data_IF_172749762076
#
_entry.id   IF_172749762076
#
_cell.length_a   1.000
_cell.length_b   1.000
_cell.length_c   1.000
_cell.angle_alpha   90.00
_cell.angle_beta   90.00
_cell.angle_gamma   90.00
#
_symmetry.space_group_name_H-M   'P 1'
#
loop_
_entity.id
_entity.type
_entity.pdbx_description
1 polymer ?
#
# COMPACT_ATOMS: atom_id res chain seq x y z
N UNK A 1 15.19 -12.96 52.99
CA UNK A 1 15.18 -13.30 51.58
C UNK A 1 14.16 -12.51 51.43
N UNK A 2 13.46 -11.98 50.37
CA UNK A 2 12.63 -11.37 49.35
C UNK A 2 11.87 -12.28 48.15
N UNK A 3 10.72 -12.79 48.38
CA UNK A 3 10.37 -13.43 47.15
C UNK A 3 9.99 -12.76 46.29
N UNK A 4 10.34 -12.98 44.50
CA UNK A 4 10.43 -11.94 43.28
C UNK A 4 8.85 -11.95 42.95
N UNK A 5 8.68 -10.45 42.78
CA UNK A 5 6.98 -10.16 42.73
C UNK A 5 6.93 -10.46 41.40
N UNK A 6 6.03 -11.46 40.69
CA UNK A 6 5.09 -11.78 39.66
C UNK A 6 5.34 -10.10 38.56
N UNK A 7 5.85 -9.74 38.24
CA UNK A 7 5.42 -9.21 36.69
C UNK A 7 4.64 -9.54 35.93
N UNK A 8 2.85 -8.93 36.20
CA UNK A 8 2.01 -8.96 34.87
C UNK A 8 2.78 -8.88 34.03
N UNK A 9 2.34 -10.06 33.00
CA UNK A 9 2.68 -9.84 31.71
C UNK A 9 0.70 -9.96 31.26
N UNK A 10 0.53 -8.48 31.41
CA UNK A 10 -1.00 -7.90 30.56
C UNK A 10 -1.21 -8.14 29.37
N UNK A 11 -1.76 -9.48 29.13
CA UNK A 11 -2.07 -9.63 27.62
C UNK A 11 -2.99 -8.56 27.44
N UNK A 12 -2.60 -8.65 25.64
CA UNK A 12 -3.11 -7.30 24.89
C UNK A 12 -3.82 -7.82 23.55
N UNK A 13 -4.72 -9.69 24.24
CA UNK A 13 -5.25 -10.17 23.05
C UNK A 13 -7.27 -9.57 22.78
N UNK A 14 -6.95 -8.73 23.10
CA UNK A 14 -8.30 -8.09 22.98
C UNK A 14 -8.02 -6.75 21.91
N UNK A 15 -7.42 -6.77 20.53
CA UNK A 15 -8.08 -6.11 19.79
C UNK A 15 -9.03 -6.89 19.09
N UNK A 16 -10.20 -6.81 19.34
CA UNK A 16 -11.75 -7.35 18.81
C UNK A 16 -11.66 -6.59 17.02
N UNK A 17 -11.13 -7.33 16.60
CA UNK A 17 -11.20 -6.92 15.12
C UNK A 17 -12.83 -7.80 14.87
N UNK A 18 -13.71 -7.17 14.15
CA UNK A 18 -15.43 -7.29 13.91
C UNK A 18 -14.61 -8.85 13.16
N UNK A 19 -14.92 -10.21 13.25
CA UNK A 19 -15.02 -10.96 12.55
C UNK A 19 -15.58 -10.71 11.10
N UNK A 20 -14.70 -11.66 10.21
CA UNK A 20 -14.80 -11.32 8.43
C UNK A 20 -16.46 -11.53 8.35
N UNK A 21 -17.22 -10.76 8.22
CA UNK A 21 -18.35 -10.61 7.15
C UNK A 21 -18.45 -11.39 5.64
N UNK A 22 -19.44 -12.82 6.20
CA UNK A 22 -19.08 -13.51 4.42
C UNK A 22 -20.29 -13.56 4.32
N UNK A 23 -20.82 -13.01 3.25
CA UNK A 23 -22.09 -13.34 2.38
C UNK A 23 -22.11 -14.64 1.94
N UNK A 24 -23.63 -15.29 1.86
CA UNK A 24 -24.18 -16.43 1.88
C UNK A 24 -23.59 -16.72 0.67
N UNK A 25 -23.09 -17.63 -0.10
CA UNK A 25 -22.78 -18.18 -1.79
C UNK A 25 -23.73 -17.69 -2.59
N UNK A 26 -24.93 -17.67 -2.18
CA UNK A 26 -25.91 -17.14 -2.90
C UNK A 26 -26.08 -15.39 -3.31
N UNK A 27 -25.58 -14.74 -2.25
CA UNK A 27 -25.56 -13.97 -2.35
C UNK A 27 -24.43 -13.39 -2.73
N UNK A 28 -23.41 -13.77 -2.36
CA UNK A 28 -22.34 -13.64 -2.89
C UNK A 28 -22.21 -13.55 -4.93
N UNK A 29 -22.78 -14.58 -5.13
CA UNK A 29 -22.87 -14.41 -6.44
C UNK A 29 -23.82 -14.07 -6.73
N UNK A 30 -25.02 -13.22 -6.32
CA UNK A 30 -25.42 -12.09 -7.06
C UNK A 30 -25.09 -11.36 -7.18
N UNK A 31 -24.15 -10.41 -5.54
CA UNK A 31 -23.63 -9.43 -5.60
C UNK A 31 -22.21 -8.96 -6.78
N UNK A 32 -21.40 -10.38 -7.06
CA UNK A 32 -20.85 -10.83 -8.22
C UNK A 32 -21.30 -10.28 -9.53
N UNK A 33 -22.39 -10.92 -9.83
CA UNK A 33 -22.74 -10.44 -11.28
C UNK A 33 -23.67 -9.51 -11.49
N UNK A 34 -23.87 -8.50 -10.27
CA UNK A 34 -24.16 -6.97 -10.04
C UNK A 34 -23.48 -6.13 -10.44
N UNK A 35 -22.32 -6.71 -9.37
CA UNK A 35 -21.06 -5.81 -9.77
C UNK A 35 -20.53 -5.56 -11.11
N UNK A 36 -20.63 -6.84 -11.79
CA UNK A 36 -19.72 -6.90 -13.32
C UNK A 36 -20.36 -6.03 -13.68
N UNK A 37 -22.11 -6.33 -13.90
CA UNK A 37 -23.21 -5.33 -14.79
C UNK A 37 -23.00 -4.16 -14.34
N UNK A 38 -22.59 -3.81 -13.55
CA UNK A 38 -22.40 -1.88 -12.96
C UNK A 38 -21.47 -1.78 -14.10
N UNK A 39 -20.26 -2.37 -13.79
CA UNK A 39 -19.17 -1.67 -14.57
C UNK A 39 -18.82 -1.81 -15.70
N UNK A 40 -19.31 -3.00 -16.39
CA UNK A 40 -19.85 -3.32 -17.93
C UNK A 40 -20.27 -1.86 -18.58
N UNK A 41 -21.27 -1.96 -17.94
CA UNK A 41 -22.15 -0.69 -17.97
C UNK A 41 -21.58 0.62 -18.27
N UNK A 42 -20.82 1.08 -17.09
CA UNK A 42 -20.56 2.36 -16.40
C UNK A 42 -19.36 2.77 -17.03
N UNK A 43 -18.36 1.90 -16.72
CA UNK A 43 -17.02 1.78 -16.86
C UNK A 43 -16.51 2.70 -18.57
N UNK A 44 -17.60 2.71 -19.44
CA UNK A 44 -16.97 2.87 -20.49
C UNK A 44 -17.73 4.52 -20.91
N UNK A 45 -18.59 4.87 -19.81
CA UNK A 45 -19.30 5.98 -19.66
C UNK A 45 -18.50 7.18 -18.87
N UNK A 46 -17.35 6.44 -18.07
CA UNK A 46 -16.48 7.51 -17.24
C UNK A 46 -16.02 8.67 -18.14
N UNK A 47 -16.60 9.91 -17.89
CA UNK A 47 -15.60 10.82 -18.69
C UNK A 47 -14.10 11.25 -17.88
N UNK A 48 -13.08 11.79 -18.82
CA UNK A 48 -12.29 12.42 -18.31
C UNK A 48 -12.01 13.41 -17.70
N UNK A 49 -13.40 13.68 -16.88
CA UNK A 49 -13.70 15.03 -15.92
C UNK A 49 -12.23 14.42 -15.14
N UNK A 50 -12.33 13.66 -14.26
CA UNK A 50 -11.16 13.45 -13.21
C UNK A 50 -9.62 12.69 -14.34
N UNK A 51 -8.53 13.68 -13.59
CA UNK A 51 -7.78 12.68 -14.04
C UNK A 51 -7.15 11.63 -13.47
N UNK A 52 -8.18 10.83 -13.59
CA UNK A 52 -8.18 9.08 -13.44
C UNK A 52 -9.32 8.47 -13.22
N UNK A 53 -9.32 7.33 -13.73
CA UNK A 53 -10.88 6.46 -14.06
C UNK A 53 -10.54 5.94 -13.20
N UNK A 54 -12.48 6.54 -12.41
CA UNK A 54 -12.63 6.22 -11.06
C UNK A 54 -13.13 4.46 -11.01
N UNK A 55 -13.75 4.14 -12.37
CA UNK A 55 -14.52 3.33 -12.32
C UNK A 55 -13.53 1.91 -12.61
N UNK A 56 -12.51 2.50 -13.67
CA UNK A 56 -11.62 1.18 -13.60
C UNK A 56 -10.84 1.34 -12.31
N UNK A 57 -10.44 2.00 -11.35
CA UNK A 57 -9.93 1.72 -9.91
C UNK A 57 -10.98 0.61 -9.42
N UNK A 58 -12.32 1.12 -9.75
CA UNK A 58 -12.72 0.25 -8.34
C UNK A 58 -12.64 -1.04 -8.68
N UNK A 59 -13.25 -1.28 -10.53
CA UNK A 59 -12.95 -2.56 -11.07
C UNK A 59 -11.58 -3.62 -10.67
N UNK A 60 -10.14 -2.64 -11.14
CA UNK A 60 -9.06 -3.31 -10.43
C UNK A 60 -8.73 -3.72 -8.97
N UNK A 61 -9.47 -2.47 -7.84
CA UNK A 61 -9.51 -2.95 -6.79
C UNK A 61 -9.93 -4.22 -6.22
N UNK A 62 -11.63 -4.28 -7.00
CA UNK A 62 -12.31 -5.75 -6.86
C UNK A 62 -11.42 -6.82 -6.97
N UNK A 63 -10.67 -7.18 -8.22
CA UNK A 63 -9.97 -7.66 -8.84
C UNK A 63 -8.57 -8.16 -8.18
N UNK A 64 -8.02 -7.57 -7.23
CA UNK A 64 -7.06 -7.36 -7.04
C UNK A 64 -6.81 -7.89 -5.24
N UNK A 65 -8.05 -7.62 -4.55
CA UNK A 65 -8.58 -7.65 -3.28
C UNK A 65 -8.71 -9.34 -3.09
N UNK A 66 -8.21 -9.72 -1.79
CA UNK A 66 -8.46 -11.07 -1.31
C UNK A 66 -9.94 -11.76 -0.50
N UNK A 67 -9.93 -10.62 0.35
CA UNK A 67 -11.43 -10.89 0.51
C UNK A 67 -12.88 -10.01 -0.15
N UNK A 68 -13.28 -10.76 -1.29
CA UNK A 68 -14.10 -10.58 -1.83
C UNK A 68 -15.39 -10.08 -1.38
N UNK A 69 -15.93 -10.62 -0.39
CA UNK A 69 -17.28 -10.50 0.28
C UNK A 69 -16.94 -8.73 1.44
N UNK A 70 -15.98 -9.21 2.06
CA UNK A 70 -15.89 -7.69 1.97
C UNK A 70 -16.14 -6.27 1.80
N UNK A 71 -14.96 -6.89 0.50
CA UNK A 71 -15.34 -5.52 -0.70
C UNK A 71 -16.54 -5.30 -1.18
N UNK A 72 -17.49 -5.77 -1.83
CA UNK A 72 -18.73 -6.02 -1.92
C UNK A 72 -19.70 -5.50 -1.03
N UNK A 73 -19.98 -6.15 0.05
CA UNK A 73 -20.22 -5.31 1.97
C UNK A 73 -19.83 -4.14 1.51
N UNK A 74 -18.78 -3.36 1.73
CA UNK A 74 -18.80 -2.14 1.47
C UNK A 74 -19.06 -1.37 0.27
N UNK A 75 -18.18 -1.69 -0.84
CA UNK A 75 -18.87 -1.36 -2.43
C UNK A 75 -20.97 -0.77 -2.04
N UNK A 76 -21.60 -1.91 -1.84
CA UNK A 76 -22.90 -1.83 -2.01
C UNK A 76 -23.45 -0.88 -0.97
N UNK A 77 -23.25 -1.11 0.12
CA UNK A 77 -23.19 -0.36 1.58
C UNK A 77 -23.05 1.10 1.07
N UNK A 78 -21.99 1.41 0.86
CA UNK A 78 -21.64 3.01 0.27
C UNK A 78 -22.42 3.49 -0.65
N UNK A 79 -22.81 2.71 -1.40
CA UNK A 79 -23.53 3.05 -2.70
C UNK A 79 -25.01 3.62 -2.36
N UNK A 80 -25.57 2.83 -1.64
CA UNK A 80 -26.63 2.80 -1.36
C UNK A 80 -26.99 4.05 -0.05
N UNK A 81 -25.94 4.46 0.83
CA UNK A 81 -26.04 4.95 1.81
C UNK A 81 -25.87 6.76 0.66
N UNK A 82 -24.98 6.63 -0.63
CA UNK A 82 -25.42 7.61 -1.10
C UNK A 82 -26.63 7.73 -1.63
N UNK A 83 -26.63 6.85 -2.17
CA UNK A 83 -28.31 6.98 -3.30
C UNK A 83 -29.30 7.24 -2.37
N UNK A 84 -29.57 7.27 -1.35
CA UNK A 84 -30.33 7.39 -0.22
C UNK A 84 -30.51 8.47 1.05
N UNK A 85 -29.09 8.97 1.11
CA UNK A 85 -28.90 9.72 2.20
C UNK A 85 -29.49 9.13 3.78
N UNK A 86 -29.11 8.12 3.91
CA UNK A 86 -29.72 6.98 5.20
C UNK A 86 -28.67 6.65 5.73
N UNK A 87 -28.48 7.02 6.84
CA UNK A 87 -27.45 6.56 7.78
C UNK A 87 -27.98 5.40 8.72
N UNK A 88 -29.33 4.74 8.58
CA UNK A 88 -29.01 3.42 9.08
C UNK A 88 -28.31 1.83 8.50
N UNK A 89 -28.02 0.90 9.41
CA UNK A 89 -28.01 -0.18 8.87
C UNK A 89 -28.76 -0.54 7.98
N UNK A 90 -28.14 -0.95 6.86
CA UNK A 90 -28.46 -1.45 5.35
C UNK A 90 -28.12 -2.56 4.79
N UNK A 91 -29.04 -3.80 4.74
CA UNK A 91 -28.88 -5.07 4.35
C UNK A 91 -28.32 -5.15 3.49
N UNK A 92 -27.30 -5.79 2.99
CA UNK A 92 -26.99 -6.00 1.00
C UNK A 92 -27.92 -6.49 0.52
N UNK A 93 -28.66 -7.75 1.10
CA UNK A 93 -29.33 -7.74 0.11
C UNK A 93 -30.70 -6.71 -0.28
N UNK A 94 -31.03 -6.27 0.89
CA UNK A 94 -32.20 -5.02 0.25
C UNK A 94 -31.37 -4.06 -0.95
N UNK A 95 -29.91 -3.84 -0.67
CA UNK A 95 -29.11 -3.17 -1.86
C UNK A 95 -29.46 -4.15 -2.86
N UNK A 96 -28.97 -5.82 -3.43
CA UNK A 96 -28.83 -6.02 -4.04
C UNK A 96 -29.92 -6.21 -5.25
N UNK A 97 -31.70 -6.04 -4.13
CA UNK A 97 -32.37 -6.17 -4.77
C UNK A 97 -32.80 -4.83 -5.39
N UNK A 98 -32.52 -4.28 -4.82
CA UNK A 98 -32.93 -2.27 -5.68
C UNK A 98 -32.09 -2.27 -7.28
N UNK A 99 -31.13 -2.44 -6.76
CA UNK A 99 -30.13 -2.20 -7.70
C UNK A 99 -30.44 -3.23 -8.80
N UNK A 100 -30.77 -4.82 -8.53
CA UNK A 100 -30.86 -5.15 -9.58
C UNK A 100 -31.72 -4.86 -11.17
N UNK A 101 -32.83 -3.90 -10.50
CA UNK A 101 -33.20 -3.43 -11.82
C UNK A 101 -32.88 -2.07 -12.58
N UNK A 102 -31.62 -1.47 -12.14
CA UNK A 102 -31.01 -0.45 -12.41
C UNK A 102 -30.62 0.08 -14.03
N UNK A 103 -31.19 -1.12 -14.81
CA UNK A 103 -31.15 -1.05 -16.57
C UNK A 103 -32.06 -0.33 -16.61
N UNK A 104 -33.51 -0.50 -16.10
CA UNK A 104 -34.92 0.00 -15.84
C UNK A 104 -35.41 1.68 -15.80
N UNK A 105 -34.14 2.11 -14.97
CA UNK A 105 -34.08 3.11 -14.35
C UNK A 105 -34.38 4.36 -15.50
N UNK A 106 -34.88 5.48 -14.91
CA UNK A 106 -34.26 6.64 -15.62
C UNK A 106 -32.92 7.76 -15.94
N UNK A 107 -32.74 7.93 -17.25
CA UNK A 107 -31.15 8.35 -17.64
C UNK A 107 -30.89 9.48 -16.02
N UNK A 108 -31.62 10.11 -15.69
CA UNK A 108 -31.35 10.62 -14.49
C UNK A 108 -30.50 9.63 -13.32
N UNK A 109 -31.87 9.16 -13.16
CA UNK A 109 -31.71 8.26 -12.15
C UNK A 109 -30.53 6.89 -12.34
N UNK A 110 -29.63 6.61 -13.40
CA UNK A 110 -28.53 6.37 -13.88
C UNK A 110 -27.56 6.63 -13.74
N UNK A 111 -27.14 8.33 -14.21
CA UNK A 111 -26.48 9.19 -13.77
C UNK A 111 -26.25 9.46 -12.60
N UNK A 112 -27.02 9.42 -11.67
CA UNK A 112 -26.92 9.65 -9.99
C UNK A 112 -26.08 8.74 -9.77
N UNK A 113 -26.88 7.29 -9.80
CA UNK A 113 -25.62 5.99 -9.90
C UNK A 113 -24.46 6.09 -10.11
N UNK A 114 -23.81 6.73 -11.21
CA UNK A 114 -23.04 6.97 -11.59
C UNK A 114 -21.98 7.89 -10.85
N UNK A 115 -22.78 8.60 -10.35
CA UNK A 115 -22.40 9.68 -9.26
C UNK A 115 -22.08 8.81 -7.89
N UNK A 116 -22.62 8.17 -7.51
CA UNK A 116 -22.44 7.62 -6.23
C UNK A 116 -21.48 6.21 -6.54
N UNK A 117 -21.32 5.92 -7.63
CA UNK A 117 -19.93 4.85 -8.21
C UNK A 117 -18.56 6.02 -8.23
N UNK A 118 -18.76 6.88 -8.90
CA UNK A 118 -17.51 7.71 -8.81
C UNK A 118 -17.56 8.24 -6.55
N UNK A 119 -18.36 8.50 -6.18
CA UNK A 119 -17.96 9.15 -5.14
C UNK A 119 -17.56 7.98 -4.18
N UNK A 120 -18.02 6.66 -4.16
CA UNK A 120 -17.21 5.51 -3.78
C UNK A 120 -15.68 5.25 -3.96
N UNK A 121 -15.19 5.78 -5.54
CA UNK A 121 -14.32 5.80 -5.97
C UNK A 121 -13.67 6.89 -5.01
N UNK A 122 -13.70 8.12 -5.22
CA UNK A 122 -12.86 8.79 -4.18
C UNK A 122 -12.91 8.68 -2.81
N UNK A 123 -14.00 8.26 -2.45
CA UNK A 123 -13.77 7.42 -0.52
C UNK A 123 -12.42 6.40 -0.85
N UNK A 124 -12.30 5.48 -1.55
CA UNK A 124 -11.19 4.54 -1.93
C UNK A 124 -9.58 5.51 -1.65
N UNK A 125 -9.79 6.90 -2.18
CA UNK A 125 -8.89 7.58 -2.98
C UNK A 125 -8.31 8.38 -1.34
N UNK A 126 -9.19 8.95 -1.10
CA UNK A 126 -9.23 9.81 -0.38
C UNK A 126 -8.54 9.35 1.72
N UNK A 127 -9.62 7.37 1.61
CA UNK A 127 -9.22 7.00 3.16
C UNK A 127 -8.28 6.10 2.98
N UNK A 128 -7.39 5.15 0.96
CA UNK A 128 -6.51 4.40 1.55
C UNK A 128 -5.56 4.91 0.38
N UNK A 129 -5.70 5.11 -0.94
CA UNK A 129 -4.23 5.83 -1.39
C UNK A 129 -3.62 6.86 -1.26
N UNK A 130 -4.75 7.80 -0.96
CA UNK A 130 -4.40 9.26 -0.63
C UNK A 130 -3.21 9.27 1.14
N UNK A 131 -3.44 8.80 1.72
CA UNK A 131 -2.20 8.63 2.77
C UNK A 131 -1.42 8.02 2.55
N UNK A 132 -1.55 7.13 1.93
CA UNK A 132 -0.34 6.27 1.15
C UNK A 132 0.95 6.53 0.53
N UNK A 133 0.07 7.76 -0.09
CA UNK A 133 1.23 8.58 -1.50
C UNK A 133 1.55 9.73 -0.51
N UNK A 134 0.88 10.37 0.68
CA UNK A 134 1.75 11.30 1.48
C UNK A 134 2.29 11.41 2.84
N UNK A 135 2.98 10.11 2.94
CA UNK A 135 4.30 10.22 3.68
C UNK A 135 5.26 11.04 3.27
N UNK A 136 5.95 11.76 4.66
CA UNK A 136 6.54 12.23 4.33
C UNK A 136 8.33 11.79 4.05
N UNK A 137 9.06 12.40 3.19
CA UNK A 137 10.07 11.76 3.19
C UNK A 137 10.97 11.63 4.02
N UNK A 138 11.04 12.29 5.35
CA UNK A 138 11.62 13.09 6.16
C UNK A 138 10.68 12.28 7.53
N UNK A 139 11.39 11.62 7.53
CA UNK A 139 11.44 10.92 9.13
C UNK A 139 10.12 9.65 8.97
N UNK A 140 11.21 8.33 9.20
CA UNK A 140 10.60 7.17 9.26
C UNK A 140 10.19 6.96 10.96
N UNK A 141 9.41 7.26 11.53
CA UNK A 141 8.86 7.38 13.13
C UNK A 141 9.94 5.90 13.48
N UNK A 142 10.74 6.23 14.45
CA UNK A 142 11.35 5.64 15.38
C UNK A 142 12.54 4.33 14.22
N UNK A 143 13.32 5.23 14.04
CA UNK A 143 14.65 4.63 13.29
C UNK A 143 15.16 3.84 14.48
N UNK A 144 14.79 2.38 15.03
CA UNK A 144 15.45 1.44 15.44
C UNK A 144 16.65 1.28 15.25
N UNK A 145 17.79 1.73 15.54
CA UNK A 145 19.28 1.10 14.90
C UNK A 145 19.22 -0.68 14.39
N UNK A 146 18.95 -1.38 15.37
CA UNK A 146 18.39 -2.80 15.53
C UNK A 146 17.74 -3.17 14.18
N UNK A 147 16.91 -2.25 13.94
CA UNK A 147 15.64 -2.88 12.69
C UNK A 147 16.70 -2.68 11.77
N UNK A 148 17.76 -1.74 11.62
CA UNK A 148 18.07 -0.99 9.97
C UNK A 148 19.40 -2.09 9.91
N UNK A 149 20.23 -2.62 11.26
CA UNK A 149 20.86 -3.19 11.09
C UNK A 149 21.03 -4.60 10.88
N UNK A 150 19.69 -4.99 10.94
CA UNK A 150 18.98 -6.60 11.29
C UNK A 150 18.92 -6.51 9.42
N UNK A 151 18.27 -5.65 8.70
CA UNK A 151 17.25 -5.84 7.87
C UNK A 151 18.59 -5.57 6.71
N UNK A 152 20.17 -4.76 7.15
CA UNK A 152 20.81 -5.05 6.50
C UNK A 152 21.81 -6.43 6.47
N UNK A 153 21.82 -6.52 7.42
CA UNK A 153 22.69 -8.31 7.61
C UNK A 153 22.08 -9.56 7.23
N UNK A 154 20.49 -8.96 7.14
CA UNK A 154 19.47 -10.34 6.37
C UNK A 154 19.26 -10.20 4.80
N UNK A 155 19.92 -8.77 4.20
CA UNK A 155 20.09 -8.39 3.09
C UNK A 155 21.75 -8.67 2.78
N UNK A 156 22.66 -8.95 3.47
CA UNK A 156 24.05 -9.40 2.99
C UNK A 156 24.45 -7.83 2.79
N UNK A 157 24.05 -7.13 3.57
CA UNK A 157 24.39 -5.39 3.09
C UNK A 157 24.48 -5.27 1.67
N UNK A 158 23.52 -5.93 1.38
CA UNK A 158 23.52 -5.49 -0.63
C UNK A 158 21.81 -5.07 -0.89
N UNK A 159 21.71 -4.14 -2.00
CA UNK A 159 20.37 -4.03 -2.57
C UNK A 159 19.69 -5.33 -2.84
N UNK A 160 18.35 -5.43 -2.62
CA UNK A 160 17.99 -7.10 -3.02
C UNK A 160 18.03 -6.76 -4.80
N UNK A 161 17.57 -5.48 -5.24
CA UNK A 161 17.30 -5.74 -6.69
C UNK A 161 18.71 -5.51 -7.23
N UNK A 162 19.81 -4.57 -6.92
CA UNK A 162 21.11 -4.42 -7.82
C UNK A 162 21.79 -5.22 -7.44
N UNK A 163 21.71 -5.58 -6.41
CA UNK A 163 22.82 -6.54 -5.60
C UNK A 163 23.98 -5.59 -4.88
N UNK A 164 24.20 -4.16 -5.66
CA UNK A 164 24.94 -3.55 -4.81
C UNK A 164 25.45 -3.44 -3.19
N UNK A 165 25.99 -3.28 -2.75
CA UNK A 165 26.88 -3.60 -1.58
C UNK A 165 26.98 -2.42 -0.93
N UNK A 166 26.82 -1.97 0.67
CA UNK A 166 26.56 -0.81 1.49
C UNK A 166 27.89 -0.03 1.66
N UNK A 167 27.82 1.29 1.19
CA UNK A 167 29.26 1.93 1.63
C UNK A 167 30.27 1.91 2.42
N UNK A 168 28.76 2.52 3.25
CA UNK A 168 29.21 2.20 4.97
C UNK A 168 29.39 1.58 5.42
N UNK A 169 29.27 0.25 5.50
CA UNK A 169 29.49 -0.87 6.03
C UNK A 169 31.03 -1.70 4.95
N UNK A 170 31.19 -1.05 3.76
CA UNK A 170 32.69 -1.61 3.57
C UNK A 170 33.57 -0.28 3.91
N UNK A 171 33.12 0.98 4.46
CA UNK A 171 34.30 1.72 4.66
C UNK A 171 34.35 1.06 6.45
N UNK A 172 33.60 0.60 7.42
CA UNK A 172 33.61 -0.36 8.50
C UNK A 172 34.78 -0.83 8.50
N UNK A 173 34.26 -2.19 7.41
CA UNK A 173 35.42 -2.89 7.34
C UNK A 173 36.77 -2.81 7.26
N UNK A 174 37.32 -1.80 6.39
CA UNK A 174 38.25 -1.16 5.64
C UNK A 174 38.93 -0.88 6.99
N UNK A 175 38.54 -0.11 8.04
CA UNK A 175 39.04 0.50 8.86
C UNK A 175 39.26 -0.10 10.06
N UNK A 176 38.77 -1.26 10.19
CA UNK A 176 38.77 -2.72 11.16
C UNK A 176 39.81 -3.87 10.90
N UNK A 177 39.84 -4.07 9.60
CA UNK A 177 41.05 -4.76 8.91
C UNK A 177 42.01 -4.18 8.02
N UNK A 178 43.22 -4.68 8.28
CA UNK A 178 44.47 -4.21 7.35
C UNK A 178 43.90 -4.21 5.72
N UNK A 179 44.35 -3.64 5.26
CA UNK A 179 43.60 -3.53 3.59
C UNK A 179 43.40 -4.32 2.23
N UNK A 180 44.35 -5.83 2.66
CA UNK A 180 43.89 -6.84 1.78
C UNK A 180 42.91 -7.77 2.12
N UNK A 181 42.68 -7.96 2.81
CA UNK A 181 41.67 -9.11 3.93
C UNK A 181 40.36 -8.63 3.80
N UNK A 182 39.74 -7.53 3.01
CA UNK A 182 38.74 -6.43 3.19
C UNK A 182 37.33 -7.86 2.19
N UNK A 183 36.26 -8.24 2.90
CA UNK A 183 35.60 -9.54 2.42
C UNK A 183 34.03 -8.71 2.13
N UNK A 184 32.83 -8.92 1.37
CA UNK A 184 31.96 -8.88 1.61
C UNK A 184 31.14 -9.98 2.39
N UNK A 185 29.75 -10.39 2.88
CA UNK A 185 29.36 -11.32 3.18
C UNK A 185 29.37 -12.73 2.56
N UNK A 186 29.66 -12.84 1.33
CA UNK A 186 29.87 -14.04 0.41
C UNK A 186 31.48 -14.74 0.18
N UNK A 187 32.32 -13.77 1.50
CA UNK A 187 33.98 -13.83 1.12
C UNK A 187 34.56 -13.33 0.06
N UNK A 188 34.20 -12.41 -0.88
CA UNK A 188 34.44 -11.85 -2.29
C UNK A 188 35.54 -11.19 -1.86
N UNK A 189 36.29 -10.33 -2.40
CA UNK A 189 37.15 -9.01 -2.04
C UNK A 189 36.89 -7.87 -2.47
N UNK A 190 36.32 -6.78 -1.16
CA UNK A 190 35.45 -5.90 -1.59
C UNK A 190 36.55 -4.52 -2.47
N UNK A 191 37.62 -4.48 -3.14
CA UNK A 191 38.51 -4.14 -3.40
C UNK A 191 37.88 -3.81 -5.41
N UNK A 192 37.03 -5.21 -5.39
CA UNK A 192 36.75 -5.27 -6.78
C UNK A 192 35.32 -4.68 -7.02
N UNK A 193 34.55 -4.93 -6.47
CA UNK A 193 33.43 -3.97 -6.13
C UNK A 193 33.02 -2.86 -6.00
N UNK A 194 34.42 -2.21 -5.49
CA UNK A 194 34.55 -0.62 -4.65
C UNK A 194 34.01 0.37 -6.21
N UNK A 195 34.03 0.00 -7.32
CA UNK A 195 33.03 1.19 -8.42
C UNK A 195 31.37 1.03 -8.43
N UNK A 196 30.97 0.17 -7.68
CA UNK A 196 30.04 -0.57 -7.97
C UNK A 196 28.93 -0.47 -6.20
N UNK A 197 29.58 0.45 -5.48
CA UNK A 197 29.06 0.46 -4.16
C UNK A 197 28.12 1.50 -3.87
N UNK A 198 27.17 1.25 -2.91
CA UNK A 198 26.33 2.78 -2.90
C UNK A 198 25.92 2.89 -1.82
N UNK A 199 25.27 3.83 -1.35
CA UNK A 199 24.25 4.16 -0.06
C UNK A 199 23.25 3.25 0.13
N UNK A 200 22.93 2.44 0.90
CA UNK A 200 21.65 1.52 0.62
C UNK A 200 20.89 2.01 2.03
N UNK A 201 19.48 1.99 1.60
CA UNK A 201 17.99 2.32 2.29
C UNK A 201 17.35 1.62 3.09
N UNK A 202 16.88 1.51 3.97
CA UNK A 202 15.69 0.20 4.66
C UNK A 202 14.38 0.92 4.00
N UNK A 203 14.07 0.52 3.21
CA UNK A 203 12.23 0.69 2.79
C UNK A 203 11.61 -0.04 3.26
N UNK A 204 10.24 0.30 3.98
CA UNK A 204 8.99 -0.32 4.32
C UNK A 204 8.50 -1.03 2.92
N UNK A 205 7.37 -1.81 3.13
CA UNK A 205 6.62 -2.64 1.89
C UNK A 205 5.40 -2.02 2.07
N UNK A 206 4.92 -1.83 3.44
CA UNK A 206 3.40 -1.76 3.59
C UNK A 206 4.04 -0.47 4.50
N UNK A 207 3.74 1.07 4.29
CA UNK A 207 3.93 2.40 4.93
C UNK A 207 3.27 2.32 6.75
N UNK A 208 4.10 2.90 7.03
CA UNK A 208 3.70 3.40 8.66
C UNK A 208 2.13 4.09 8.50
N UNK A 209 1.66 4.59 7.32
CA UNK A 209 0.92 5.14 7.83
C UNK A 209 -0.45 4.35 7.96
N UNK A 210 0.01 3.17 7.29
CA UNK A 210 -1.31 2.32 7.70
C UNK A 210 -1.00 1.43 9.15
N UNK A 211 0.05 1.48 9.18
CA UNK A 211 0.21 0.47 10.60
C UNK A 211 -0.08 1.15 11.77
N UNK A 212 -0.28 2.57 11.74
CA UNK A 212 -0.64 3.26 13.08
C UNK A 212 -1.84 3.20 13.92
N UNK A 213 -1.53 2.26 15.26
CA UNK A 213 -2.58 1.81 15.96
C UNK A 213 -2.66 3.19 16.96
N UNK A 214 -2.86 4.37 16.53
CA UNK A 214 -3.27 5.10 17.74
C UNK A 214 -4.33 5.11 18.07
N UNK A 215 -4.52 4.18 19.51
CA UNK A 215 -5.60 3.71 20.05
C UNK A 215 -6.86 3.74 18.88
N UNK A 216 -7.57 2.29 18.60
CA UNK A 216 -8.48 2.56 17.42
C UNK A 216 -9.43 3.36 18.17
N UNK A 217 -10.19 3.12 19.37
CA UNK A 217 -10.95 3.93 20.09
C UNK A 217 -10.92 5.50 20.20
N UNK A 218 -9.98 6.42 19.47
CA UNK A 218 -9.58 8.06 19.46
C UNK A 218 -9.04 8.05 17.56
N UNK A 219 -9.19 6.88 17.04
CA UNK A 219 -8.48 6.84 15.47
C UNK A 219 -9.71 7.96 14.91
N UNK A 220 -9.79 8.89 14.29
CA UNK A 220 -10.98 9.01 13.18
C UNK A 220 -11.37 7.91 12.21
N UNK A 221 -12.70 7.86 11.69
CA UNK A 221 -12.78 7.26 10.77
C UNK A 221 -12.22 6.99 9.78
N UNK A 222 -11.19 7.73 8.78
CA UNK A 222 -10.67 7.44 7.99
C UNK A 222 -9.64 6.67 8.26
N UNK A 223 -8.72 6.43 9.65
CA UNK A 223 -7.71 5.34 9.68
C UNK A 223 -8.55 4.09 9.73
N UNK A 224 -9.77 3.87 10.09
CA UNK A 224 -10.39 2.81 10.52
C UNK A 224 -11.00 1.58 8.65
N UNK A 225 -11.14 3.00 8.02
CA UNK A 225 -11.33 2.76 6.88
C UNK A 225 -10.44 2.15 5.78
N UNK A 226 -9.20 2.74 6.59
CA UNK A 226 -7.88 2.68 5.73
C UNK A 226 -7.62 0.96 6.36
N UNK A 227 -7.53 0.50 7.46
CA UNK A 227 -7.27 -0.23 8.34
C UNK A 227 -8.21 -1.47 7.49
N UNK A 228 -9.39 -1.50 7.50
CA UNK A 228 -10.72 -2.03 6.36
C UNK A 228 -10.37 -2.52 5.00
N UNK A 229 -9.99 -1.32 4.35
CA UNK A 229 -9.40 -1.24 3.07
C UNK A 229 -8.52 -2.35 2.96
N UNK A 230 -7.21 -1.83 3.50
CA UNK A 230 -6.24 -2.96 4.03
C UNK A 230 -6.17 -4.21 4.13
N UNK A 231 -6.92 -4.38 5.22
CA UNK A 231 -7.55 -5.86 5.43
C UNK A 231 -8.48 -6.66 4.06
N UNK A 232 -8.98 -6.01 3.11
CA UNK A 232 -9.11 -6.75 1.55
C UNK A 232 -8.36 -6.97 0.69
N UNK A 233 -7.90 -6.75 0.83
CA UNK A 233 -6.01 -7.37 -0.24
C UNK A 233 -5.69 -7.83 0.68
N UNK A 234 -5.31 -8.47 1.76
CA UNK A 234 -4.68 -9.57 2.24
C UNK A 234 -4.96 -9.44 4.00
N UNK A 235 -6.08 -10.28 4.44
CA UNK A 235 -6.16 -10.30 6.14
C UNK A 235 -5.11 -10.56 6.87
N UNK A 236 -4.22 -11.58 6.44
CA UNK A 236 -2.93 -11.71 7.06
C UNK A 236 -2.17 -10.33 7.40
N UNK A 237 -2.19 -9.41 6.48
CA UNK A 237 -1.36 -8.22 6.68
C UNK A 237 -1.25 -7.69 7.95
N UNK A 238 -2.44 -7.33 8.56
CA UNK A 238 -2.51 -7.24 10.11
C UNK A 238 -1.48 -7.63 11.26
N UNK A 239 -1.73 -9.02 10.81
CA UNK A 239 -0.61 -9.82 11.57
C UNK A 239 0.70 -9.68 11.49
N UNK A 240 1.45 -9.20 10.52
CA UNK A 240 2.16 -8.74 9.85
C UNK A 240 3.28 -7.87 10.17
N UNK A 241 2.07 -6.79 10.14
CA UNK A 241 2.28 -5.36 10.48
C UNK A 241 2.57 -4.94 11.34
N UNK A 242 1.92 -5.81 12.60
CA UNK A 242 1.64 -5.49 13.64
C UNK A 242 3.30 -5.37 14.60
N UNK A 243 3.24 -3.65 15.19
CA UNK A 243 4.56 -3.04 15.37
C UNK A 243 5.10 -3.81 16.82
N UNK A 244 4.92 -4.89 17.42
CA UNK A 244 5.20 -5.13 18.68
C UNK A 244 6.30 -5.86 18.64
N UNK A 245 7.00 -6.40 17.81
CA UNK A 245 7.82 -7.34 17.23
C UNK A 245 9.00 -6.96 16.53
N UNK A 246 10.65 -6.92 16.82
CA UNK A 246 11.13 -6.50 15.53
C UNK A 246 11.17 -7.95 14.78
N UNK A 247 11.34 -8.56 14.79
CA UNK A 247 10.83 -10.12 13.74
C UNK A 247 9.97 -9.96 12.74
N UNK A 248 8.81 -9.13 13.07
CA UNK A 248 7.37 -9.06 12.08
C UNK A 248 7.87 -7.56 11.22
N UNK A 249 8.37 -6.71 11.93
CA UNK A 249 8.78 -5.61 11.35
C UNK A 249 9.79 -6.04 10.42
N UNK A 250 10.67 -6.98 10.56
CA UNK A 250 11.65 -7.44 9.09
C UNK A 250 11.00 -7.74 8.13
N UNK A 251 9.96 -8.58 8.29
CA UNK A 251 9.38 -8.90 7.63
C UNK A 251 8.71 -7.82 6.58
N UNK A 252 7.91 -6.44 7.04
CA UNK A 252 7.92 -5.14 6.36
C UNK A 252 9.24 -4.41 5.72
N UNK A 253 10.62 -4.75 5.66
CA UNK A 253 11.71 -4.20 5.51
C UNK A 253 12.10 -4.85 4.37
N UNK A 254 12.87 -3.90 3.39
CA UNK A 254 13.44 -4.23 2.80
C UNK A 254 14.85 -3.07 2.28
N UNK A 255 15.95 -3.86 1.81
CA UNK A 255 17.49 -2.97 1.39
C UNK A 255 17.37 -2.69 -0.18
N UNK A 256 17.62 -0.86 -0.32
CA UNK A 256 17.26 -0.34 -1.69
C UNK A 256 18.66 0.11 -2.19
N UNK A 257 18.62 0.67 -2.98
CA UNK A 257 19.20 2.14 -3.09
C UNK A 257 18.97 3.06 -3.64
N UNK A 258 18.59 4.31 -2.93
CA UNK A 258 17.90 5.42 -2.67
C UNK A 258 17.23 5.20 -4.36
N UNK A 259 17.55 5.49 -5.27
CA UNK A 259 16.71 5.80 -6.83
C UNK A 259 15.81 4.53 -6.67
N UNK A 260 16.09 3.22 -6.05
CA UNK A 260 15.36 1.97 -6.42
C UNK A 260 14.50 2.46 -5.17
N UNK A 261 14.30 2.99 -4.24
CA UNK A 261 13.41 3.29 -3.00
C UNK A 261 12.94 4.32 -3.23
N UNK A 262 12.76 5.35 -3.96
CA UNK A 262 11.86 6.45 -4.75
C UNK A 262 11.54 5.57 -5.43
N UNK A 263 11.72 4.58 -6.75
CA UNK A 263 10.39 4.25 -7.34
C UNK A 263 10.19 2.83 -7.14
N UNK A 264 10.17 2.45 -5.92
CA UNK A 264 9.92 1.16 -5.23
C UNK A 264 8.32 2.33 -4.19
N UNK A 265 8.77 3.68 -3.59
CA UNK A 265 7.86 3.99 -2.65
C UNK A 265 6.25 4.34 -3.95
N UNK A 266 7.21 5.37 -4.89
CA UNK A 266 6.13 5.60 -5.73
C UNK A 266 5.38 4.32 -6.62
N UNK A 267 5.60 3.48 -6.73
CA UNK A 267 4.76 1.40 -6.72
C UNK A 267 5.29 2.17 -8.56
N UNK A 268 6.44 2.18 -8.60
CA UNK A 268 6.58 2.43 -9.74
C UNK A 268 7.23 0.89 -10.63
N UNK A 269 8.08 0.48 -9.59
CA UNK A 269 8.45 -0.82 -9.63
C UNK A 269 7.49 -2.22 -8.65
N UNK A 270 7.89 -3.29 -8.96
CA UNK A 270 6.76 -4.20 -8.52
C UNK A 270 7.99 -5.52 -7.94
N UNK A 271 7.47 -6.46 -7.19
CA UNK A 271 7.97 -7.60 -7.09
C UNK A 271 6.98 -8.74 -7.68
N UNK A 272 7.27 -9.31 -8.70
CA UNK A 272 6.33 -10.45 -8.94
C UNK A 272 6.41 -11.60 -8.36
N UNK A 273 5.98 -12.78 -8.07
CA UNK A 273 6.62 -13.58 -7.09
C UNK A 273 6.14 -14.82 -8.12
N UNK A 274 7.92 -15.47 -8.98
CA UNK A 274 8.09 -16.58 -9.76
C UNK A 274 7.14 -17.92 -8.77
N UNK A 275 6.69 -18.64 -10.30
CA UNK A 275 5.88 -19.69 -9.41
C UNK A 275 6.63 -20.84 -9.04
N UNK A 276 6.20 -21.42 -8.49
CA UNK A 276 6.93 -22.71 -7.56
C UNK A 276 8.46 -22.14 -7.04
N UNK A 277 8.75 -21.39 -7.13
CA UNK A 277 10.18 -20.76 -6.72
C UNK A 277 9.76 -19.52 -5.03
N UNK A 278 9.59 -20.32 -3.92
CA UNK A 278 9.71 -19.21 -3.24
C UNK A 278 10.98 -18.27 -2.36
N UNK A 279 10.09 -17.14 -2.16
CA UNK A 279 11.32 -15.75 -2.31
C UNK A 279 11.95 -15.72 -3.18
N UNK A 280 11.43 -15.83 -4.96
CA UNK A 280 12.19 -15.42 -5.68
C UNK A 280 11.13 -14.51 -6.48
N UNK A 281 11.65 -13.51 -7.11
CA UNK A 281 10.64 -12.50 -7.68
C UNK A 281 11.08 -11.94 -8.97
N UNK A 282 10.62 -11.82 -9.73
CA UNK A 282 10.95 -10.91 -10.94
C UNK A 282 10.28 -9.51 -10.81
N UNK A 283 11.43 -8.73 -10.65
CA UNK A 283 11.31 -7.34 -10.63
C UNK A 283 11.69 -6.13 -11.63
N UNK A 284 10.38 -5.97 -12.31
CA UNK A 284 10.25 -4.93 -13.37
C UNK A 284 9.11 -3.62 -12.67
N UNK A 285 9.54 -2.69 -14.08
CA UNK A 285 8.47 -1.57 -13.88
C UNK A 285 7.19 -1.82 -13.68
N UNK A 286 6.10 -1.26 -13.24
CA UNK A 286 4.83 -1.78 -13.87
C UNK A 286 4.43 -1.12 -15.06
N UNK A 287 4.87 0.20 -15.57
CA UNK A 287 4.63 0.42 -16.81
C UNK A 287 5.65 0.21 -17.98
N UNK A 288 5.51 -0.97 -18.52
CA UNK A 288 6.03 -1.76 -19.56
C UNK A 288 6.59 -0.67 -20.50
N UNK A 289 5.83 0.58 -20.67
CA UNK A 289 6.24 1.62 -21.65
C UNK A 289 7.38 2.82 -21.28
N UNK A 290 7.74 2.54 -20.16
CA UNK A 290 8.15 3.54 -19.50
C UNK A 290 9.62 3.88 -20.46
N UNK A 291 9.79 5.24 -20.79
CA UNK A 291 10.62 5.50 -21.56
C UNK A 291 12.40 5.89 -21.01
N UNK A 292 12.10 6.15 -19.53
CA UNK A 292 13.57 6.31 -18.80
C UNK A 292 13.18 5.45 -17.91
N UNK A 293 14.38 4.45 -18.02
CA UNK A 293 14.61 3.29 -16.90
C UNK A 293 16.10 3.81 -16.36
N UNK A 294 15.82 3.93 -14.93
CA UNK A 294 17.27 4.26 -14.25
C UNK A 294 18.03 2.92 -14.34
N UNK A 295 16.69 1.46 -14.24
CA UNK A 295 17.53 0.32 -13.61
C UNK A 295 17.13 -0.57 -14.89
N UNK A 296 18.20 -1.64 -15.19
CA UNK A 296 17.98 -2.33 -16.16
C UNK A 296 17.13 -3.61 -15.45
N UNK A 297 15.66 -3.33 -15.66
CA UNK A 297 14.23 -4.18 -15.82
C UNK A 297 14.15 -4.53 -16.65
N UNK A 298 12.97 -6.08 -16.68
CA UNK A 298 13.20 -7.00 -15.99
C UNK A 298 14.48 -7.60 -15.02
N UNK A 299 14.40 -7.87 -13.79
CA UNK A 299 15.63 -8.88 -13.59
C UNK A 299 14.77 -9.95 -12.28
N UNK A 300 15.70 -10.70 -12.26
CA UNK A 300 14.67 -12.11 -11.54
C UNK A 300 16.06 -12.42 -10.08
N UNK A 301 15.36 -12.16 -8.59
CA UNK A 301 15.74 -12.37 -7.74
C UNK A 301 15.56 -13.13 -6.65
N UNK A 302 16.19 -13.82 -6.21
CA UNK A 302 15.94 -14.71 -4.47
C UNK A 302 16.27 -14.06 -3.83
N UNK A 303 15.61 -13.67 -2.80
CA UNK A 303 15.74 -12.42 -1.73
C UNK A 303 16.74 -13.58 -0.74
N UNK A 304 17.03 -12.47 -0.02
CA UNK A 304 18.52 -13.44 1.20
C UNK A 304 17.20 -13.65 2.51
N UNK A 305 17.87 -14.71 3.09
CA UNK A 305 18.07 -15.13 4.55
C UNK A 305 18.89 -15.37 5.22
N UNK A 306 18.86 -14.63 6.44
CA UNK A 306 20.31 -15.11 7.46
C UNK A 306 20.31 -16.29 7.20
N UNK A 307 21.91 -17.13 7.15
CA UNK A 307 22.25 -18.66 7.01
C UNK A 307 21.62 -19.37 8.20
N UNK A 308 21.39 -18.60 9.60
CA UNK A 308 20.73 -19.70 10.18
C UNK A 308 19.64 -19.73 10.41
N UNK A 309 18.67 -18.43 9.72
CA UNK A 309 16.96 -18.69 9.33
C UNK A 309 16.46 -18.30 10.38
N UNK A 310 17.80 -16.96 11.08
CA UNK A 310 17.19 -16.52 12.13
C UNK A 310 16.14 -15.27 11.77
N UNK A 311 16.03 -14.88 10.98
CA UNK A 311 15.60 -13.85 10.00
C UNK A 311 14.96 -13.95 8.93
N UNK A 312 13.98 -14.18 8.86
CA UNK A 312 13.25 -14.46 7.38
C UNK A 312 13.64 -13.33 6.63
N UNK A 313 12.78 -13.95 4.90
CA UNK A 313 13.29 -12.89 3.96
C UNK A 313 12.24 -11.84 4.32
N UNK A 314 11.61 -10.63 3.16
CA UNK A 314 10.68 -10.15 3.55
C UNK A 314 9.27 -10.68 3.22
N UNK A 315 7.90 -10.46 3.35
CA UNK A 315 6.86 -11.25 3.42
C UNK A 315 6.14 -11.34 1.85
N UNK A 316 6.56 -12.80 1.18
CA UNK A 316 5.83 -12.56 -0.02
C UNK A 316 4.20 -11.98 0.08
N UNK A 317 3.38 -12.18 0.77
CA UNK A 317 2.05 -11.39 1.47
C UNK A 317 2.23 -9.66 1.06
N UNK A 318 2.93 -9.36 2.23
CA UNK A 318 3.23 -7.38 1.73
C UNK A 318 3.50 -7.48 0.47
N UNK A 319 4.58 -7.96 -0.24
CA UNK A 319 4.88 -7.74 -1.54
C UNK A 319 4.17 -8.12 -2.48
N UNK A 320 2.94 -8.89 -2.24
CA UNK A 320 1.78 -8.56 -2.99
C UNK A 320 0.91 -7.67 -2.82
N UNK A 321 0.58 -7.52 -1.57
CA UNK A 321 -0.08 -6.09 -1.48
C UNK A 321 0.76 -4.79 -2.28
N UNK A 322 1.78 -4.71 -2.07
CA UNK A 322 2.45 -3.91 -2.72
C UNK A 322 2.26 -3.90 -4.40
N UNK A 323 2.49 -5.28 -4.65
CA UNK A 323 2.31 -4.76 -6.74
C UNK A 323 0.61 -4.76 -6.76
N UNK A 324 -0.42 -5.48 -5.48
CA UNK A 324 -1.62 -4.85 -6.16
C UNK A 324 -1.92 -3.30 -5.90
N UNK A 325 -1.51 -2.72 -5.07
CA UNK A 325 -1.73 -1.26 -4.77
C UNK A 325 -0.83 -0.86 -6.39
N UNK A 326 0.20 -0.91 -6.94
CA UNK A 326 0.77 0.02 -7.73
C UNK A 326 0.15 -0.35 -9.24
N UNK A 327 -0.28 -2.09 -9.27
CA UNK A 327 -1.26 -2.28 -10.14
C UNK A 327 -2.28 -1.39 -10.57
N UNK A 328 -2.96 -1.03 -9.44
CA UNK A 328 -4.56 -0.17 -9.28
C UNK A 328 -4.18 1.24 -10.15
N UNK A 329 -2.95 1.76 -9.00
CA UNK A 329 -2.36 3.10 -8.78
C UNK A 329 -2.30 3.59 -10.38
N UNK A 330 -1.50 2.61 -11.33
CA UNK A 330 -0.98 2.52 -12.62
C UNK A 330 -2.12 2.59 -13.83
N UNK A 331 -2.76 1.33 -13.34
CA UNK A 331 -3.95 1.10 -14.38
C UNK A 331 -4.89 1.96 -14.44
N UNK A 332 -5.51 2.60 -13.19
CA UNK A 332 -6.49 3.72 -13.07
C UNK A 332 -6.43 4.86 -13.37
N UNK A 333 -4.57 5.37 -14.13
CA UNK A 333 -4.17 6.17 -13.66
C UNK A 333 -4.33 7.45 -12.13
N UNK A 334 -4.71 6.46 -11.07
CA UNK A 334 -4.76 7.45 -10.06
C UNK A 334 -3.71 7.78 -9.14
N UNK A 335 -2.41 6.90 -9.74
CA UNK A 335 -0.84 7.07 -9.38
C UNK A 335 -0.60 8.48 -9.77
N UNK A 336 -0.87 9.26 -11.26
CA UNK A 336 -0.57 10.30 -11.71
C UNK A 336 -1.17 11.78 -11.10
N UNK A 337 -2.35 10.83 -10.94
CA UNK A 337 -3.51 11.95 -10.18
C UNK A 337 -3.21 12.58 -8.91
N UNK A 338 -2.36 11.53 -7.90
CA UNK A 338 -1.97 11.50 -6.81
C UNK A 338 -0.80 12.76 -6.72
N UNK A 339 0.17 12.45 -7.56
CA UNK A 339 1.35 13.10 -7.76
C UNK A 339 1.22 14.33 -7.77
N UNK A 340 -0.03 14.76 -8.88
CA UNK A 340 -0.36 16.07 -9.09
C UNK A 340 -0.87 16.79 -7.63
N UNK A 341 -1.91 15.93 -7.21
CA UNK A 341 -2.61 16.49 -6.02
C UNK A 341 -1.55 16.71 -4.75
N UNK A 342 -0.94 16.23 -4.47
CA UNK A 342 0.73 16.22 -3.68
C UNK A 342 1.35 17.55 -4.01
N UNK A 343 1.69 17.96 -5.38
CA UNK A 343 2.48 18.71 -5.66
C UNK A 343 1.65 19.96 -5.88
N UNK A 344 0.41 20.21 -6.08
CA UNK A 344 -0.31 21.12 -5.84
C UNK A 344 -0.46 21.86 -4.71
N UNK A 345 -0.61 20.59 -3.50
CA UNK A 345 -0.65 21.17 -2.31
C UNK A 345 0.94 21.53 -1.42
N UNK A 346 1.78 20.91 -1.93
CA UNK A 346 3.46 21.69 -1.39
C UNK A 346 3.33 23.13 -2.04
N UNK A 347 2.59 23.13 -3.51
CA UNK A 347 2.84 24.86 -4.23
C UNK A 347 1.73 25.20 -3.09
N UNK A 348 1.03 25.48 -2.64
CA UNK A 348 -0.02 25.96 -1.80
C UNK A 348 0.48 26.47 -0.73
N UNK A 349 0.70 25.17 0.39
CA UNK A 349 1.52 25.35 1.29
C UNK A 349 2.77 26.20 1.23
N UNK A 350 3.47 26.18 0.48
CA UNK A 350 4.95 27.11 0.15
C UNK A 350 4.64 28.49 -0.18
N UNK A 351 3.32 28.92 -0.15
CA UNK A 351 3.17 30.71 -0.68
C UNK A 351 2.78 30.63 -1.98
N UNK A 352 2.58 29.46 -3.12
CA UNK A 352 2.42 29.73 -4.31
C UNK A 352 1.23 30.63 -5.08
N UNK A 353 0.26 30.47 -3.76
CA UNK A 353 -1.33 30.71 -3.86
C UNK A 353 -1.85 30.04 -5.05
N UNK A 354 -3.11 30.27 -5.50
CA UNK A 354 -4.32 29.49 -5.93
C UNK A 354 -3.71 29.99 -7.72
N UNK A 355 -3.86 29.24 -8.44
CA UNK A 355 -3.55 29.45 -10.16
C UNK A 355 -4.53 29.78 -10.98
N UNK A 356 -3.57 31.21 -11.47
CA UNK A 356 -4.93 32.00 -12.27
C UNK A 356 -5.61 31.06 -13.17
N UNK A 357 -5.09 30.16 -13.89
CA UNK A 357 -5.77 29.53 -14.16
C UNK A 357 -7.05 28.57 -14.42
N UNK A 358 -7.41 28.29 -12.90
CA UNK A 358 -7.79 27.51 -12.41
C UNK A 358 -7.70 25.74 -12.48
N UNK A 359 -6.40 25.67 -12.63
CA UNK A 359 -5.80 24.50 -12.50
C UNK A 359 -5.74 23.59 -10.97
N UNK A 360 -5.42 24.48 -9.66
CA UNK A 360 -5.53 24.13 -8.69
C UNK A 360 -7.07 23.53 -8.35
N UNK A 361 -6.51 22.61 -7.43
CA UNK A 361 -7.65 21.73 -6.82
C UNK A 361 -8.28 22.00 -5.46
N UNK A 362 -8.68 23.46 -5.60
CA UNK A 362 -9.04 23.38 -3.90
C UNK A 362 -10.70 22.70 -3.02
N UNK A 363 -11.46 22.57 -4.44
CA UNK A 363 -12.38 21.55 -3.71
C UNK A 363 -11.58 19.71 -3.12
N UNK A 364 -10.39 19.46 -3.85
CA UNK A 364 -10.17 18.26 -3.44
C UNK A 364 -9.31 18.29 -1.84
N UNK A 365 -8.48 19.79 -2.07
CA UNK A 365 -7.76 19.79 -0.90
C UNK A 365 -8.61 20.39 0.47
N UNK A 366 -9.86 20.91 0.11
CA UNK A 366 -10.71 21.34 1.37
C UNK A 366 -11.26 20.00 2.18
N UNK A 367 -11.82 19.22 1.10
CA UNK A 367 -12.11 17.59 1.10
C UNK A 367 -11.24 17.04 2.21
N UNK A 368 -9.94 16.93 1.76
CA UNK A 368 -8.57 16.53 2.45
C UNK A 368 -8.37 16.78 3.46
N UNK A 369 -8.54 18.47 4.04
CA UNK A 369 -8.29 18.55 5.33
C UNK A 369 -9.27 18.73 6.35
N UNK A 370 -10.84 18.50 5.62
CA UNK A 370 -11.64 18.00 6.42
C UNK A 370 -11.86 16.73 7.07
N UNK A 371 -11.43 15.66 6.00
CA UNK A 371 -11.44 14.39 6.20
C UNK A 371 -10.44 14.15 7.53
N UNK A 372 -9.09 14.91 7.05
CA UNK A 372 -8.22 14.69 8.77
C UNK A 372 -7.88 15.45 9.67
N UNK A 373 -8.70 16.38 9.66
CA UNK A 373 -8.55 17.33 10.74
C UNK A 373 -9.88 17.01 11.74
N UNK A 374 -10.52 15.99 11.67
CA UNK A 374 -11.76 15.95 12.38
C UNK A 374 -12.10 16.55 13.27
N UNK A 375 -13.15 17.44 13.64
CA UNK A 375 -13.49 18.54 14.33
C UNK A 375 -13.82 17.24 15.43
#
# INVERSE_FOLDING_TARGET
MASPLHRHCSSLDEVIFPDQQCLTPEEHDKATKLFDKLIERFEPLQTSNKDYRPLTLIRLTKEEVSAEDEFLILFFTLIEHDHLGVTTAIRVAEVLGRLRTFERWTSEEQNILLQCLVHFADYLIDNFFLPHSLEPTIGTPQHIPDLRQACLTRDRHRCVVTRKFDIREAEKRCKVLDGDNVKDDDGNPLLQEAKGMTYLEVAYIIPHSLMSHSDIHIAGESKLATHKILMMFDPKTISLINKTNINQQLLNTLTLTHDLHQSFRAFEITFEQVQDHPHTYTINYIDPNRMFRIHRLPITRTLYATPNGSIEPPSPQLLKVHHSIGRILHFSAAGEYLDKFIQDMEEMEEGGGICSNGSTRVDDYVRYKLTTTGF
#
